data_IF_899538261044
#
_entry.id   IF_899538261044
#
_cell.length_a   1.000
_cell.length_b   1.000
_cell.length_c   1.000
_cell.angle_alpha   90.00
_cell.angle_beta   90.00
_cell.angle_gamma   90.00
#
_symmetry.space_group_name_H-M   'P 1'
#
loop_
_entity.id
_entity.type
_entity.pdbx_description
1 polymer ?
#
# COMPACT_ATOMS: atom_id res chain seq x y z
N UNK A 1 20.14 11.16 22.12
CA UNK A 1 18.78 11.25 22.22
C UNK A 1 18.33 9.89 22.10
N UNK A 2 18.10 9.44 23.54
CA UNK A 2 17.82 7.86 23.57
C UNK A 2 16.55 7.65 23.96
N UNK A 3 15.92 7.03 22.72
CA UNK A 3 14.41 6.59 22.73
C UNK A 3 14.13 4.75 22.57
N UNK A 4 13.00 4.98 24.12
CA UNK A 4 13.63 3.49 24.95
C UNK A 4 11.89 2.72 23.76
N UNK A 5 13.10 1.83 23.42
CA UNK A 5 11.97 0.77 22.76
C UNK A 5 11.15 -0.08 24.00
N UNK A 6 9.97 0.06 23.91
CA UNK A 6 9.04 -0.48 25.05
C UNK A 6 8.37 -2.20 24.40
N UNK A 7 9.33 -3.53 24.91
CA UNK A 7 8.56 -4.85 24.40
C UNK A 7 7.71 -5.36 25.29
N UNK A 8 6.80 -5.55 25.09
CA UNK A 8 5.99 -6.35 25.58
C UNK A 8 6.18 -8.18 25.68
N UNK A 9 6.95 -8.79 26.27
CA UNK A 9 6.40 -10.78 25.94
C UNK A 9 4.94 -11.09 26.25
N UNK A 10 4.27 -11.73 25.35
CA UNK A 10 4.43 -13.68 26.34
C UNK A 10 5.37 -15.06 25.18
N UNK A 11 5.15 -15.68 25.87
CA UNK A 11 5.57 -16.97 26.34
C UNK A 11 6.31 -17.63 25.06
N UNK A 12 7.35 -18.08 26.09
CA UNK A 12 8.23 -19.46 25.50
C UNK A 12 7.96 -20.78 24.97
N UNK A 13 8.29 -21.14 24.05
CA UNK A 13 8.91 -22.71 24.03
C UNK A 13 9.12 -23.50 22.72
N UNK A 14 10.52 -23.58 23.01
CA UNK A 14 10.84 -24.77 21.42
C UNK A 14 12.11 -24.04 20.79
N UNK A 15 13.13 -25.06 21.05
CA UNK A 15 14.38 -25.69 20.25
C UNK A 15 15.66 -24.92 20.43
N UNK A 16 16.41 -25.51 21.02
CA UNK A 16 18.15 -25.45 20.69
C UNK A 16 18.53 -26.98 19.68
N UNK A 17 19.34 -26.06 18.98
CA UNK A 17 20.33 -26.96 18.41
C UNK A 17 20.41 -27.08 16.72
N UNK A 18 21.74 -27.09 16.51
CA UNK A 18 22.64 -27.65 15.23
C UNK A 18 23.60 -26.19 14.12
N UNK A 19 24.51 -26.17 14.10
CA UNK A 19 25.40 -26.32 13.82
C UNK A 19 25.66 -25.46 12.27
N UNK A 20 27.02 -25.09 12.55
CA UNK A 20 27.70 -24.08 11.67
C UNK A 20 27.74 -24.59 9.94
N UNK A 21 27.89 -23.83 8.94
CA UNK A 21 28.24 -23.75 8.04
C UNK A 21 27.56 -22.11 7.40
N UNK A 22 29.07 -22.18 6.36
CA UNK A 22 29.44 -20.18 5.81
C UNK A 22 28.07 -19.94 4.76
N UNK A 23 26.99 -20.24 5.21
CA UNK A 23 25.63 -20.06 3.63
C UNK A 23 25.18 -18.25 4.69
N UNK A 24 24.90 -17.27 3.83
CA UNK A 24 24.32 -16.07 4.14
C UNK A 24 23.09 -16.57 4.24
N UNK A 25 22.52 -16.93 5.63
CA UNK A 25 21.29 -16.95 5.99
C UNK A 25 20.80 -15.21 6.56
N UNK A 26 19.49 -15.51 6.31
CA UNK A 26 18.49 -14.22 6.68
C UNK A 26 17.15 -14.94 7.31
N UNK A 27 16.86 -13.64 8.64
CA UNK A 27 16.14 -13.83 9.46
C UNK A 27 14.56 -13.23 8.84
N UNK A 28 13.55 -13.75 9.78
CA UNK A 28 12.06 -13.16 9.00
C UNK A 28 11.76 -12.53 10.03
N UNK A 29 10.98 -11.82 10.69
CA UNK A 29 9.82 -11.03 11.85
C UNK A 29 8.40 -10.91 11.26
N UNK A 30 7.70 -11.70 11.82
CA UNK A 30 6.31 -11.50 11.76
C UNK A 30 5.64 -10.20 12.71
N UNK A 31 4.99 -9.35 12.17
CA UNK A 31 4.83 -8.12 12.90
C UNK A 31 3.39 -8.30 13.42
N UNK A 32 2.63 -9.31 14.28
CA UNK A 32 1.47 -8.99 14.88
C UNK A 32 1.31 -7.22 15.70
N UNK A 33 -0.05 -6.72 15.51
CA UNK A 33 0.06 -5.86 15.80
C UNK A 33 -0.79 -6.26 17.50
N UNK A 34 0.17 -5.49 18.64
CA UNK A 34 -0.90 -6.11 19.77
C UNK A 34 -1.69 -5.33 19.82
N UNK A 35 -3.15 -6.77 20.31
CA UNK A 35 -4.46 -6.02 20.87
C UNK A 35 -4.41 -5.28 21.74
N UNK A 36 -4.79 -4.40 21.58
CA UNK A 36 -5.34 -3.80 23.52
C UNK A 36 -6.81 -4.33 23.96
N UNK A 37 -6.99 -4.87 24.33
CA UNK A 37 -7.89 -5.39 25.33
C UNK A 37 -8.13 -4.69 26.33
N UNK A 38 -9.25 -3.79 25.92
CA UNK A 38 -9.95 -3.24 26.75
C UNK A 38 -11.38 -3.85 27.12
N UNK A 39 -11.75 -4.51 27.48
CA UNK A 39 -13.76 -5.05 27.23
C UNK A 39 -14.23 -3.89 28.28
N UNK A 40 -15.30 -3.28 27.66
CA UNK A 40 -15.84 -1.77 28.46
C UNK A 40 -16.87 -2.62 28.17
N UNK A 41 -18.30 -3.10 28.56
CA UNK A 41 -19.23 -3.68 27.58
C UNK A 41 -20.65 -2.40 27.61
N UNK A 42 -20.69 -2.17 26.53
CA UNK A 42 -21.80 -0.94 26.23
C UNK A 42 -23.18 -1.36 26.33
N UNK A 43 -23.46 -1.51 27.86
CA UNK A 43 -24.30 -1.49 27.93
C UNK A 43 -24.90 -0.30 29.06
N UNK A 44 -24.05 0.79 29.54
CA UNK A 44 -24.37 1.70 30.61
C UNK A 44 -24.41 3.20 30.27
N UNK A 45 -24.34 3.37 29.07
CA UNK A 45 -24.48 4.74 28.83
C UNK A 45 -26.08 5.33 27.81
N UNK A 46 -26.68 5.57 28.13
CA UNK A 46 -28.51 5.53 27.78
C UNK A 46 -28.98 6.06 28.98
N UNK A 47 -28.58 7.36 29.46
CA UNK A 47 -29.32 7.67 30.61
C UNK A 47 -28.61 9.06 31.06
N UNK A 48 -29.28 10.18 30.01
CA UNK A 48 -29.01 11.23 30.04
C UNK A 48 -30.15 11.87 28.95
N UNK A 49 -31.40 12.83 29.39
CA UNK A 49 -31.99 13.40 28.75
C UNK A 49 -31.35 14.75 27.90
N UNK A 50 -31.20 14.66 26.79
CA UNK A 50 -30.70 16.23 25.90
C UNK A 50 -30.05 15.79 24.82
N UNK A 51 -30.13 15.77 23.64
CA UNK A 51 -29.41 15.98 22.13
C UNK A 51 -30.13 15.64 21.25
N UNK A 52 -30.75 15.93 19.98
CA UNK A 52 -31.51 16.04 19.17
C UNK A 52 -31.06 15.20 18.38
N UNK A 53 -30.20 14.12 17.93
CA UNK A 53 -29.32 14.00 17.08
C UNK A 53 -29.65 12.40 16.33
N UNK A 54 -30.98 11.94 17.25
CA UNK A 54 -31.28 11.00 16.20
C UNK A 54 -32.37 10.78 15.32
N UNK A 55 -32.21 11.60 14.89
CA UNK A 55 -33.27 12.03 13.78
C UNK A 55 -32.95 11.25 11.99
N UNK A 56 -31.57 11.36 12.05
CA UNK A 56 -30.60 10.29 10.56
C UNK A 56 -30.02 9.12 10.11
N UNK A 57 -30.99 8.33 11.38
CA UNK A 57 -30.23 6.85 11.04
C UNK A 57 -31.42 6.22 10.96
N UNK A 58 -32.30 6.31 9.70
CA UNK A 58 -32.93 5.80 8.83
C UNK A 58 -32.37 4.19 8.25
N UNK A 59 -33.04 2.95 8.48
CA UNK A 59 -31.81 2.09 7.79
C UNK A 59 -31.96 1.79 6.70
N UNK A 60 -31.17 2.40 5.39
CA UNK A 60 -30.91 2.46 3.96
C UNK A 60 -31.23 1.00 3.53
N UNK A 61 -32.45 0.57 3.15
CA UNK A 61 -32.77 -0.95 2.32
C UNK A 61 -31.86 -1.15 1.69
N UNK A 62 -31.53 -2.27 0.90
CA UNK A 62 -30.72 -2.31 0.03
C UNK A 62 -30.41 -1.44 -1.81
N UNK A 63 -31.73 -1.34 -1.50
CA UNK A 63 -32.11 -0.36 -3.25
C UNK A 63 -31.46 1.10 -2.27
N UNK A 64 -31.65 1.69 -1.83
CA UNK A 64 -30.50 3.01 -1.72
C UNK A 64 -29.46 3.22 -2.10
N UNK A 65 -28.78 2.29 -1.28
CA UNK A 65 -27.33 1.86 -1.03
C UNK A 65 -26.80 1.95 -3.17
N UNK A 66 -27.69 0.77 -3.65
CA UNK A 66 -27.21 0.62 -5.43
C UNK A 66 -27.45 1.69 -5.76
N UNK A 67 -28.64 2.59 -5.85
CA UNK A 67 -28.77 3.95 -6.44
C UNK A 67 -27.58 4.90 -5.96
N UNK A 68 -27.67 5.14 -4.47
CA UNK A 68 -26.21 6.29 -4.45
C UNK A 68 -25.52 6.12 -4.68
N UNK A 69 -24.82 4.26 -5.20
CA UNK A 69 -23.55 4.26 -5.52
C UNK A 69 -23.55 4.05 -7.62
N UNK A 70 -24.58 4.36 -8.15
CA UNK A 70 -24.79 4.17 -9.73
C UNK A 70 -24.93 5.74 -9.85
N UNK A 71 -25.70 6.57 -9.14
CA UNK A 71 -25.28 7.85 -9.24
C UNK A 71 -24.36 8.68 -8.98
N UNK A 72 -23.48 8.00 -8.40
CA UNK A 72 -21.56 8.50 -8.35
C UNK A 72 -21.03 8.20 -9.29
N UNK A 73 -21.12 7.33 -9.66
CA UNK A 73 -20.72 6.47 -11.09
C UNK A 73 -20.53 7.02 -12.35
N UNK A 74 -22.05 7.63 -12.67
CA UNK A 74 -22.75 8.40 -13.48
C UNK A 74 -22.20 9.69 -13.45
N UNK A 75 -22.09 10.69 -12.26
CA UNK A 75 -21.54 11.96 -12.15
C UNK A 75 -19.96 11.77 -12.53
N UNK A 76 -19.62 10.95 -12.25
CA UNK A 76 -17.78 10.70 -12.56
C UNK A 76 -17.68 10.86 -14.49
N UNK A 77 -18.44 9.73 -14.85
CA UNK A 77 -18.64 9.61 -15.84
C UNK A 77 -19.11 11.23 -17.02
N UNK A 78 -20.05 11.71 -16.57
CA UNK A 78 -20.36 12.81 -17.31
C UNK A 78 -19.38 13.65 -18.14
N UNK A 79 -18.21 13.57 -18.12
CA UNK A 79 -17.61 14.20 -18.46
C UNK A 79 -16.15 13.77 -19.57
N UNK A 80 -16.30 12.45 -20.01
CA UNK A 80 -15.28 11.93 -20.85
C UNK A 80 -15.98 11.68 -22.18
N UNK A 81 -14.65 12.77 -22.64
CA UNK A 81 -15.10 12.20 -24.99
C UNK A 81 -15.15 10.81 -24.55
N UNK A 82 -16.07 10.31 -26.06
CA UNK A 82 -15.85 9.24 -26.66
C UNK A 82 -14.67 8.00 -26.20
N UNK A 83 -13.46 8.72 -27.33
CA UNK A 83 -12.02 8.39 -26.86
C UNK A 83 -12.05 7.80 -25.82
N UNK A 84 -11.80 8.66 -24.47
CA UNK A 84 -11.67 8.46 -23.16
C UNK A 84 -12.04 7.33 -22.45
N UNK A 85 -13.45 7.49 -22.85
CA UNK A 85 -14.41 5.66 -22.69
C UNK A 85 -14.11 4.85 -22.94
N UNK A 86 -13.63 4.68 -24.12
CA UNK A 86 -13.21 3.60 -25.01
C UNK A 86 -11.69 3.20 -24.67
N UNK A 87 -10.56 4.25 -23.87
CA UNK A 87 -9.65 3.68 -23.87
C UNK A 87 -10.20 3.21 -22.04
N UNK A 88 -10.44 3.73 -21.24
CA UNK A 88 -11.16 2.70 -20.26
C UNK A 88 -11.65 1.72 -20.40
N UNK A 89 -12.75 1.75 -21.01
CA UNK A 89 -12.87 0.42 -21.42
C UNK A 89 -12.11 -1.03 -21.93
N UNK A 90 -11.44 -0.44 -22.79
CA UNK A 90 -10.22 -1.30 -23.39
C UNK A 90 -9.24 -1.42 -22.09
N UNK A 91 -8.95 -1.03 -21.02
CA UNK A 91 -7.80 -1.05 -19.66
C UNK A 91 -8.51 -1.93 -18.97
N UNK A 92 -9.80 -1.80 -18.70
CA UNK A 92 -10.66 -2.65 -17.96
C UNK A 92 -11.06 -3.90 -18.14
N UNK A 93 -11.12 -4.20 -19.75
CA UNK A 93 -11.56 -5.65 -20.15
C UNK A 93 -10.22 -5.87 -20.42
N UNK A 94 -9.41 -5.47 -21.20
CA UNK A 94 -7.94 -6.74 -21.02
C UNK A 94 -7.10 -6.93 -19.21
N UNK A 95 -7.66 -5.95 -18.46
CA UNK A 95 -7.13 -5.60 -17.50
C UNK A 95 -7.50 -7.06 -16.39
N UNK A 96 -9.29 -7.54 -16.30
CA UNK A 96 -9.79 -8.68 -15.88
C UNK A 96 -9.52 -9.93 -16.43
N UNK A 97 -9.32 -10.03 -17.78
CA UNK A 97 -8.66 -10.74 -19.00
C UNK A 97 -7.38 -11.36 -18.11
N UNK A 98 -6.56 -10.61 -17.62
CA UNK A 98 -5.36 -10.78 -17.45
C UNK A 98 -4.23 -10.71 -17.94
N UNK A 99 -4.13 -9.63 -19.18
CA UNK A 99 -3.62 -9.23 -20.16
C UNK A 99 -2.96 -7.96 -19.41
N UNK A 100 -1.11 -8.58 -19.56
CA UNK A 100 0.00 -7.43 -18.37
C UNK A 100 0.16 -6.11 -19.28
N UNK A 101 -0.16 -6.40 -20.40
CA UNK A 101 0.42 -4.84 -21.23
C UNK A 101 -0.86 -3.72 -20.86
N UNK A 102 -2.54 -4.54 -20.89
CA UNK A 102 -3.57 -3.38 -20.14
C UNK A 102 -3.15 -3.18 -18.62
N UNK A 103 -2.38 -3.90 -17.42
CA UNK A 103 -2.20 -3.85 -16.47
C UNK A 103 -1.10 -2.70 -16.65
N UNK A 104 0.12 -2.86 -17.05
CA UNK A 104 0.65 -1.65 -17.06
C UNK A 104 0.60 -0.64 -17.73
N UNK A 105 -0.39 -0.22 -18.59
CA UNK A 105 -0.77 0.82 -19.32
C UNK A 105 -1.91 1.51 -17.98
N UNK A 106 -2.43 0.48 -17.42
CA UNK A 106 -3.75 0.82 -16.66
C UNK A 106 -2.32 1.76 -15.33
N UNK A 107 -1.78 0.76 -15.13
CA UNK A 107 -0.48 1.22 -13.93
C UNK A 107 0.21 2.73 -14.27
N UNK A 108 0.81 2.52 -15.61
CA UNK A 108 0.89 3.82 -15.82
C UNK A 108 0.03 5.33 -15.64
N UNK A 109 -1.12 4.92 -15.71
CA UNK A 109 -2.14 5.77 -16.18
C UNK A 109 -2.49 6.39 -14.53
N UNK A 110 -2.07 5.89 -13.68
CA UNK A 110 -2.47 5.95 -12.02
C UNK A 110 -0.78 6.56 -11.90
N UNK A 111 -0.48 6.65 -12.00
CA UNK A 111 1.04 7.16 -11.93
C UNK A 111 1.43 8.48 -12.34
N UNK A 112 0.55 8.92 -13.44
CA UNK A 112 0.51 9.97 -13.89
C UNK A 112 0.40 11.29 -13.44
N UNK A 113 0.60 12.11 -13.24
CA UNK A 113 0.13 13.43 -12.39
C UNK A 113 -0.34 14.50 -13.36
N UNK A 114 -0.70 14.28 -14.71
CA UNK A 114 -1.56 15.18 -15.99
C UNK A 114 -2.99 15.11 -15.25
N UNK A 115 -3.98 16.09 -14.79
CA UNK A 115 -5.16 16.28 -14.45
C UNK A 115 -6.22 15.45 -15.19
N UNK A 116 -6.08 15.69 -16.56
CA UNK A 116 -6.96 14.51 -16.79
C UNK A 116 -6.73 13.12 -17.03
N UNK A 117 -5.49 12.53 -16.85
CA UNK A 117 -5.64 11.59 -16.75
C UNK A 117 -5.59 10.94 -15.64
N UNK A 118 -5.72 11.63 -14.47
CA UNK A 118 -6.02 11.33 -12.91
C UNK A 118 -7.33 11.03 -13.11
N UNK A 119 -8.46 11.88 -13.27
CA UNK A 119 -9.33 11.41 -13.55
C UNK A 119 -9.37 10.37 -14.67
N UNK A 120 -9.33 9.86 -15.65
CA UNK A 120 -9.22 8.39 -16.34
C UNK A 120 -9.25 7.88 -15.07
N UNK A 121 -8.06 7.42 -14.81
CA UNK A 121 -7.74 6.77 -13.79
C UNK A 121 -8.30 6.31 -12.46
N UNK A 122 -9.51 7.48 -12.01
CA UNK A 122 -10.28 7.48 -10.93
C UNK A 122 -11.12 6.23 -11.68
N UNK A 123 -11.97 6.70 -13.03
CA UNK A 123 -13.23 6.19 -13.32
C UNK A 123 -12.32 4.45 -13.49
N UNK A 124 -11.45 4.47 -13.86
CA UNK A 124 -10.85 3.38 -13.97
C UNK A 124 -10.60 2.20 -12.78
N UNK A 125 -9.92 2.53 -12.04
CA UNK A 125 -10.45 2.14 -10.56
C UNK A 125 -11.70 1.92 -10.00
N UNK A 126 -12.44 2.68 -10.26
CA UNK A 126 -13.78 2.52 -9.22
C UNK A 126 -14.56 0.69 -10.07
N UNK A 127 -14.31 1.26 -11.73
CA UNK A 127 -14.55 -0.18 -12.23
C UNK A 127 -13.89 -1.53 -11.81
N UNK A 128 -12.82 -1.35 -11.84
CA UNK A 128 -11.95 -2.55 -11.14
C UNK A 128 -12.12 -2.34 -9.43
N UNK A 129 -12.61 -1.74 -9.26
CA UNK A 129 -13.04 -2.00 -7.21
C UNK A 129 -14.39 -2.46 -7.22
N UNK A 130 -15.31 -2.32 -8.33
CA UNK A 130 -16.54 -2.84 -7.89
C UNK A 130 -16.56 -4.70 -8.69
N UNK A 131 -15.22 -4.77 -9.83
CA UNK A 131 -15.24 -5.98 -9.88
C UNK A 131 -14.67 -6.80 -8.74
N UNK A 132 -13.63 -6.35 -8.28
CA UNK A 132 -13.15 -6.88 -7.50
C UNK A 132 -14.18 -7.31 -5.53
N UNK A 133 -14.95 -6.55 -5.72
CA UNK A 133 -16.01 -6.29 -4.90
C UNK A 133 -16.97 -7.77 -4.69
N UNK A 134 -16.94 -7.26 -6.25
CA UNK A 134 -18.26 -8.62 -6.59
C UNK A 134 -17.53 -10.33 -6.99
N UNK A 135 -16.12 -10.58 -7.13
CA UNK A 135 -15.56 -10.99 -7.12
C UNK A 135 -15.07 -11.88 -5.64
N UNK A 136 -14.80 -11.30 -4.95
CA UNK A 136 -14.54 -11.25 -3.35
C UNK A 136 -16.33 -11.77 -2.82
N UNK A 137 -17.37 -11.46 -3.40
CA UNK A 137 -18.30 -12.03 -2.56
C UNK A 137 -18.87 -13.41 -3.43
N UNK A 138 -18.10 -13.53 -4.50
CA UNK A 138 -18.25 -15.15 -4.80
C UNK A 138 -17.27 -15.97 -4.11
N UNK A 139 -16.32 -15.08 -3.82
CA UNK A 139 -15.08 -16.18 -3.12
C UNK A 139 -15.56 -16.43 -1.57
N UNK A 140 -16.51 -15.67 -1.28
CA UNK A 140 -17.32 -16.61 -0.15
C UNK A 140 -16.67 -15.17 1.58
N UNK A 141 -16.50 -13.37 0.43
CA UNK A 141 -15.74 -12.84 1.15
C UNK A 141 -13.81 -13.21 1.74
N UNK A 142 -13.54 -14.06 0.85
CA UNK A 142 -12.24 -13.74 1.00
C UNK A 142 -11.52 -13.02 -0.33
N UNK A 143 -10.66 -12.33 0.42
CA UNK A 143 -9.86 -11.17 -0.70
C UNK A 143 -9.13 -11.80 -1.78
N UNK A 144 -9.35 -11.32 -3.05
CA UNK A 144 -8.76 -12.03 -4.11
C UNK A 144 -7.21 -11.98 -3.88
N UNK A 145 -6.12 -11.49 -3.09
CA UNK A 145 -4.95 -11.48 -3.14
C UNK A 145 -4.24 -11.41 -1.68
N UNK A 146 -3.14 -11.82 -1.48
CA UNK A 146 -2.49 -11.68 -0.14
C UNK A 146 -1.29 -10.30 -0.57
N UNK A 147 -1.36 -9.92 0.09
CA UNK A 147 -0.38 -8.50 0.23
C UNK A 147 0.91 -8.90 1.07
N UNK A 148 1.71 -8.64 0.72
CA UNK A 148 2.78 -8.82 1.37
C UNK A 148 3.84 -7.55 1.25
N UNK A 149 4.29 -7.44 2.14
CA UNK A 149 5.06 -5.72 2.38
C UNK A 149 6.66 -6.84 2.71
N UNK A 150 7.44 -6.45 1.90
CA UNK A 150 9.29 -6.81 2.29
C UNK A 150 10.30 -5.69 2.18
N UNK A 151 10.74 -5.59 3.55
CA UNK A 151 11.79 -5.01 4.02
C UNK A 151 13.19 -5.54 4.31
N UNK A 152 14.41 -4.34 4.39
CA UNK A 152 15.75 -5.22 4.54
C UNK A 152 16.10 -4.43 4.10
N UNK A 153 17.44 -3.84 4.95
CA UNK A 153 18.84 -3.12 4.34
C UNK A 153 19.11 -3.61 2.99
N UNK A 154 19.77 -2.39 2.18
CA UNK A 154 20.68 -2.40 1.29
C UNK A 154 21.46 -3.92 1.51
N UNK A 155 21.80 -4.51 0.47
CA UNK A 155 22.67 -5.65 0.68
C UNK A 155 21.98 -7.02 1.20
N UNK A 156 20.81 -6.77 1.84
CA UNK A 156 20.18 -7.88 2.69
C UNK A 156 19.74 -9.02 1.81
N UNK A 157 20.00 -8.84 0.80
CA UNK A 157 19.16 -10.07 -0.47
C UNK A 157 17.89 -9.97 -1.11
N UNK A 158 16.91 -8.92 -0.64
CA UNK A 158 16.02 -8.59 -1.05
C UNK A 158 15.54 -9.38 -2.31
N UNK A 159 16.00 -8.66 -3.70
CA UNK A 159 15.57 -9.35 -5.05
C UNK A 159 16.55 -10.90 -5.24
N UNK A 160 17.35 -11.30 -4.52
CA UNK A 160 17.63 -12.85 -4.88
C UNK A 160 16.21 -13.81 -3.97
N UNK A 161 15.99 -13.37 -2.62
CA UNK A 161 14.46 -13.84 -1.93
C UNK A 161 13.49 -13.70 -2.66
N UNK A 162 13.15 -12.69 -3.81
CA UNK A 162 11.95 -12.47 -4.31
C UNK A 162 11.90 -13.17 -5.96
N UNK A 163 13.20 -13.45 -6.53
CA UNK A 163 13.60 -14.12 -7.56
C UNK A 163 13.22 -15.67 -6.90
N UNK A 164 14.04 -16.20 -5.96
CA UNK A 164 13.50 -17.85 -5.55
C UNK A 164 12.24 -18.17 -5.06
N UNK A 165 11.73 -17.19 -4.00
CA UNK A 165 10.19 -17.53 -3.66
C UNK A 165 9.00 -16.72 -4.89
N UNK A 166 9.25 -15.77 -5.87
CA UNK A 166 8.33 -16.15 -7.08
C UNK A 166 8.36 -16.89 -7.90
N UNK A 167 9.47 -17.31 -7.95
CA UNK A 167 9.06 -18.84 -9.21
C UNK A 167 8.67 -20.24 -7.97
N UNK A 168 9.29 -20.45 -6.67
CA UNK A 168 8.66 -21.36 -6.40
C UNK A 168 7.16 -20.93 -6.34
N UNK A 169 6.06 -19.91 -6.31
CA UNK A 169 4.94 -19.44 -6.05
C UNK A 169 4.07 -19.79 -7.60
N UNK A 170 5.09 -19.31 -8.59
CA UNK A 170 4.15 -19.68 -9.85
C UNK A 170 4.67 -20.76 -9.91
N UNK A 171 5.86 -22.01 -10.31
CA UNK A 171 5.44 -23.20 -9.99
C UNK A 171 4.21 -23.85 -9.38
N UNK A 172 4.13 -23.56 -8.19
CA UNK A 172 2.78 -23.92 -7.31
C UNK A 172 1.62 -23.41 -8.03
N UNK A 173 1.32 -22.99 -9.47
CA UNK A 173 0.58 -21.82 -9.99
C UNK A 173 -0.27 -20.74 -9.31
N UNK A 174 0.42 -20.01 -8.27
CA UNK A 174 0.18 -18.77 -7.89
C UNK A 174 0.29 -17.69 -8.86
N UNK A 175 -0.35 -16.37 -9.16
CA UNK A 175 0.21 -15.37 -10.30
C UNK A 175 0.79 -14.15 -9.28
N UNK A 176 1.89 -14.00 -9.09
CA UNK A 176 2.87 -13.10 -8.38
C UNK A 176 3.03 -11.81 -9.24
N UNK A 177 2.69 -10.76 -8.37
CA UNK A 177 2.82 -9.22 -8.88
C UNK A 177 4.08 -8.96 -7.77
N UNK A 178 4.97 -7.95 -8.27
CA UNK A 178 5.89 -7.29 -7.40
C UNK A 178 6.02 -5.88 -7.87
N UNK A 179 5.94 -5.42 -6.93
CA UNK A 179 5.75 -3.55 -6.85
C UNK A 179 7.21 -3.24 -5.99
N UNK A 180 7.97 -2.52 -7.03
CA UNK A 180 9.40 -2.09 -6.02
C UNK A 180 9.10 -0.46 -6.25
N UNK A 181 8.99 -0.59 -4.57
CA UNK A 181 8.60 1.01 -4.13
C UNK A 181 10.26 1.79 -3.87
N UNK A 182 10.44 2.77 -4.97
CA UNK A 182 11.88 2.95 -4.63
C UNK A 182 11.46 4.72 -4.38
N UNK A 183 12.11 4.56 -2.98
CA UNK A 183 11.98 6.61 -2.84
C UNK A 183 13.54 7.32 -3.62
N UNK A 184 14.37 6.49 -3.91
CA UNK A 184 16.13 7.32 -4.60
C UNK A 184 16.08 7.39 -6.10
N UNK A 185 15.11 6.72 -6.89
CA UNK A 185 15.06 6.36 -7.95
C UNK A 185 14.76 8.02 -9.05
N UNK A 186 14.29 9.44 -7.66
CA UNK A 186 14.24 10.19 -8.21
C UNK A 186 15.77 11.53 -8.82
N UNK A 187 16.60 10.62 -8.25
CA UNK A 187 17.74 11.69 -8.13
C UNK A 187 19.24 10.66 -8.56
N UNK A 188 19.34 9.44 -9.08
CA UNK A 188 20.03 8.93 -9.93
C UNK A 188 19.50 8.12 -11.11
N UNK A 189 18.59 8.51 -11.65
CA UNK A 189 17.99 7.04 -12.78
C UNK A 189 18.45 5.87 -12.94
N UNK A 190 18.91 5.46 -12.00
CA UNK A 190 19.77 4.25 -11.63
C UNK A 190 19.23 3.00 -11.37
N UNK A 191 18.17 3.27 -10.52
CA UNK A 191 17.49 1.56 -10.12
C UNK A 191 16.47 1.04 -11.09
N UNK A 192 15.92 1.73 -12.03
CA UNK A 192 14.71 1.16 -12.98
C UNK A 192 15.43 0.16 -14.02
N UNK A 193 16.80 -0.43 -14.04
CA UNK A 193 17.58 -1.21 -14.67
C UNK A 193 17.70 -2.08 -13.92
N UNK A 194 18.24 -2.09 -12.80
CA UNK A 194 18.73 -2.96 -11.69
C UNK A 194 17.92 -3.97 -11.19
N UNK A 195 16.78 -3.82 -10.83
CA UNK A 195 15.92 -4.52 -10.68
C UNK A 195 15.38 -5.64 -11.87
N UNK A 196 15.26 -5.14 -12.74
CA UNK A 196 14.86 -6.00 -13.96
C UNK A 196 15.89 -7.19 -14.22
N UNK A 197 17.21 -6.88 -14.01
CA UNK A 197 18.09 -7.58 -14.73
C UNK A 197 19.12 -8.68 -12.95
N UNK A 198 18.24 -8.02 -11.80
CA UNK A 198 18.47 -9.20 -10.28
C UNK A 198 17.14 -10.12 -10.51
N UNK A 199 16.24 -9.55 -10.99
CA UNK A 199 15.34 -10.97 -11.03
C UNK A 199 14.98 -11.19 -12.55
N UNK A 200 15.66 -12.39 -13.30
CA UNK A 200 16.02 -12.38 -14.86
C UNK A 200 15.07 -13.78 -15.20
N UNK A 201 15.14 -14.36 -14.90
CA UNK A 201 14.14 -15.88 -14.27
C UNK A 201 12.48 -15.01 -14.28
N UNK A 202 12.03 -14.59 -13.31
CA UNK A 202 10.80 -14.05 -12.57
C UNK A 202 10.63 -13.06 -13.49
N UNK A 203 11.09 -12.41 -14.13
CA UNK A 203 10.56 -10.91 -15.49
C UNK A 203 10.58 -12.20 -16.45
N UNK A 204 10.19 -12.66 -16.76
CA UNK A 204 9.93 -13.54 -17.67
C UNK A 204 9.01 -14.99 -17.81
N UNK A 205 8.70 -15.16 -16.49
CA UNK A 205 7.82 -15.76 -16.16
C UNK A 205 6.30 -14.93 -16.81
N UNK A 206 5.02 -16.27 -17.58
CA UNK A 206 3.48 -15.27 -17.17
C UNK A 206 2.86 -15.07 -16.63
N UNK A 207 3.03 -15.91 -15.46
CA UNK A 207 2.63 -16.10 -13.83
C UNK A 207 3.30 -14.83 -12.70
N UNK A 208 4.10 -14.09 -13.46
CA UNK A 208 4.79 -13.03 -12.41
C UNK A 208 4.93 -11.42 -13.26
N UNK A 209 4.35 -10.62 -12.39
CA UNK A 209 4.29 -9.28 -12.96
C UNK A 209 5.02 -8.32 -12.15
N UNK A 210 6.34 -8.31 -12.75
CA UNK A 210 7.33 -6.67 -11.83
C UNK A 210 7.51 -5.58 -12.60
N UNK A 211 6.97 -4.84 -11.69
CA UNK A 211 6.95 -3.28 -11.82
C UNK A 211 7.79 -2.41 -10.69
N UNK A 212 8.78 -1.92 -11.55
CA UNK A 212 9.49 -0.72 -10.71
C UNK A 212 8.40 0.50 -9.95
N UNK A 213 8.14 0.98 -9.50
CA UNK A 213 7.00 1.75 -9.39
C UNK A 213 8.26 3.06 -8.82
N UNK A 214 8.26 4.22 -9.56
CA UNK A 214 8.97 5.64 -9.46
C UNK A 214 8.49 6.41 -8.17
N UNK A 215 9.09 6.55 -7.26
CA UNK A 215 8.38 7.74 -6.17
C UNK A 215 8.98 8.63 -6.56
N UNK A 216 8.12 9.89 -6.93
CA UNK A 216 8.35 10.82 -7.38
C UNK A 216 8.73 11.58 -5.87
N UNK A 217 10.00 11.71 -5.03
CA UNK A 217 10.43 12.39 -4.06
C UNK A 217 9.12 12.80 -2.64
N UNK A 218 7.95 12.46 -3.13
CA UNK A 218 7.33 13.12 -1.95
C UNK A 218 6.86 11.47 -1.08
N UNK A 219 6.62 11.05 -0.04
CA UNK A 219 6.39 10.15 0.74
C UNK A 219 4.63 9.90 0.46
N UNK A 220 3.91 10.99 0.19
CA UNK A 220 2.58 10.63 -0.19
C UNK A 220 2.23 10.43 -1.71
N UNK A 221 3.06 10.57 -2.55
CA UNK A 221 3.20 10.11 -4.16
C UNK A 221 3.25 8.71 -4.04
N UNK A 222 4.20 8.45 -3.35
CA UNK A 222 4.28 6.54 -2.80
C UNK A 222 3.40 5.82 -2.85
N UNK A 223 2.25 6.13 -1.63
CA UNK A 223 1.24 5.71 -1.05
C UNK A 223 0.17 5.66 -1.87
N UNK A 224 0.19 6.42 -2.64
CA UNK A 224 -0.97 6.44 -3.58
C UNK A 224 -1.12 5.94 -4.65
N UNK A 225 -0.04 5.95 -5.74
CA UNK A 225 0.49 4.94 -6.40
C UNK A 225 0.31 3.59 -6.16
N UNK A 226 0.90 3.23 -5.45
CA UNK A 226 1.35 2.01 -4.68
C UNK A 226 0.01 1.44 -4.37
N UNK A 227 -0.89 2.04 -4.09
CA UNK A 227 -2.30 1.40 -3.43
C UNK A 227 -3.46 1.42 -4.35
N UNK A 228 -3.24 2.10 -5.64
CA UNK A 228 -3.78 1.77 -6.55
C UNK A 228 -3.69 0.99 -7.73
N UNK A 229 -1.92 0.75 -7.46
CA UNK A 229 -1.65 -0.22 -8.28
C UNK A 229 -1.73 -1.61 -7.92
N UNK A 230 -1.98 -1.80 -6.45
CA UNK A 230 -2.34 -3.35 -5.43
C UNK A 230 -3.88 -3.80 -6.22
N UNK A 231 -4.66 -2.62 -5.98
CA UNK A 231 -6.02 -2.52 -6.53
C UNK A 231 -6.19 -3.23 -7.55
N UNK A 232 -5.32 -2.90 -9.15
CA UNK A 232 -5.17 -3.17 -10.03
C UNK A 232 -4.41 -4.42 -10.47
N UNK A 233 -3.46 -4.95 -9.82
CA UNK A 233 -3.00 -6.22 -10.00
C UNK A 233 -4.16 -7.07 -9.38
N UNK A 234 -4.36 -6.71 -8.38
CA UNK A 234 -5.93 -7.60 -7.47
C UNK A 234 -6.90 -8.29 -9.04
N UNK A 235 -7.42 -6.76 -9.75
CA UNK A 235 -8.30 -6.88 -10.94
C UNK A 235 -7.72 -7.65 -11.76
N UNK A 236 -6.81 -7.92 -11.89
CA UNK A 236 -5.75 -8.53 -13.19
C UNK A 236 -5.86 -9.78 -12.48
N UNK A 237 -5.94 -10.43 -11.64
CA UNK A 237 -6.34 -11.72 -11.15
C UNK A 237 -4.66 -12.44 -10.21
N UNK A 238 -3.88 -11.37 -9.57
CA UNK A 238 -2.77 -11.22 -9.13
C UNK A 238 -3.30 -12.05 -7.89
N UNK A 239 -3.01 -13.24 -7.07
CA UNK A 239 -3.23 -13.94 -6.20
C UNK A 239 -2.42 -13.32 -4.52
N UNK A 240 -0.91 -13.24 -5.12
CA UNK A 240 0.25 -12.82 -4.30
C UNK A 240 0.83 -11.52 -4.81
N UNK A 241 0.41 -10.62 -3.73
CA UNK A 241 1.45 -9.15 -4.14
C UNK A 241 2.21 -8.65 -3.32
N UNK A 242 3.85 -8.78 -3.56
CA UNK A 242 4.97 -8.22 -3.29
C UNK A 242 5.14 -6.81 -3.42
N UNK A 243 5.12 -6.05 -2.32
CA UNK A 243 5.30 -4.81 -2.20
C UNK A 243 6.94 -4.75 -1.50
N UNK A 244 7.79 -4.30 -2.38
CA UNK A 244 9.43 -4.27 -1.40
C UNK A 244 9.72 -2.89 -1.57
N UNK A 245 10.50 -2.76 -0.14
CA UNK A 245 10.65 -0.61 -0.11
C UNK A 245 11.86 -1.15 0.17
N UNK A 246 12.92 0.11 -0.41
CA UNK A 246 14.48 0.26 -0.21
C UNK A 246 15.06 -0.61 1.14
N UNK A 247 14.57 -0.43 2.02
CA UNK A 247 14.77 -0.32 3.71
C UNK A 247 15.29 0.45 4.08
N UNK A 248 15.01 1.85 3.79
CA UNK A 248 15.66 3.15 4.56
C UNK A 248 14.65 3.94 5.52
N UNK A 249 13.91 3.39 6.52
CA UNK A 249 13.05 4.38 7.29
C UNK A 249 11.49 4.64 7.14
N UNK A 250 11.16 5.67 6.39
CA UNK A 250 10.06 6.50 5.68
C UNK A 250 9.07 5.52 5.19
N UNK A 251 9.00 5.05 4.06
CA UNK A 251 8.75 4.08 3.17
C UNK A 251 8.22 2.95 3.63
N UNK A 252 9.28 1.91 4.82
CA UNK A 252 8.13 0.95 5.56
C UNK A 252 7.43 1.26 6.01
N UNK A 253 6.88 2.41 7.06
CA UNK A 253 6.04 2.78 7.52
C UNK A 253 4.49 2.70 6.59
N UNK A 254 4.80 3.59 5.54
CA UNK A 254 4.09 3.58 4.70
C UNK A 254 3.30 2.12 3.76
N UNK A 255 4.37 1.58 3.29
CA UNK A 255 3.99 0.03 3.08
C UNK A 255 3.19 -0.89 3.69
N UNK A 256 3.79 -0.51 5.44
CA UNK A 256 2.92 -1.41 6.42
C UNK A 256 1.22 -1.28 6.88
N UNK A 257 0.94 0.31 6.42
CA UNK A 257 -0.52 0.73 5.83
C UNK A 257 -0.98 0.08 4.12
N UNK A 258 -0.48 -0.72 3.92
CA UNK A 258 -0.89 -1.08 2.67
C UNK A 258 -1.46 -2.46 2.44
N UNK A 259 -0.46 -3.54 3.30
CA UNK A 259 -0.35 -4.65 3.32
C UNK A 259 -1.48 -5.12 4.26
N UNK A 260 -1.10 -6.96 4.19
CA UNK A 260 -1.84 -7.67 5.50
C UNK A 260 -0.89 -8.24 5.75
N UNK A 261 0.36 -8.48 5.91
CA UNK A 261 1.84 -9.24 6.69
C UNK A 261 2.58 -7.90 5.74
N UNK A 262 3.59 -8.11 7.01
CA UNK A 262 4.98 -7.18 6.50
C UNK A 262 6.37 -8.51 6.79
N UNK A 263 7.02 -8.35 6.02
CA UNK A 263 8.21 -9.37 6.50
C UNK A 263 9.68 -8.10 6.18
N UNK A 264 10.39 -8.43 7.44
CA UNK A 264 11.84 -7.50 7.56
C UNK A 264 13.04 -8.67 7.00
N UNK A 265 13.88 -8.61 6.29
CA UNK A 265 14.47 -9.27 5.99
C UNK A 265 15.92 -9.03 6.29
N UNK A 266 16.25 -9.55 7.54
CA UNK A 266 17.57 -8.93 8.01
C UNK A 266 18.87 -10.23 7.96
N UNK A 267 20.33 -9.69 7.86
CA UNK A 267 21.49 -9.94 7.96
C UNK A 267 21.75 -11.16 8.92
N UNK A 268 22.13 -12.37 9.13
CA UNK A 268 22.20 -13.49 9.96
C UNK A 268 22.68 -12.72 11.52
N UNK A 269 23.57 -11.90 11.57
CA UNK A 269 24.31 -10.96 12.96
C UNK A 269 23.06 -10.36 13.93
N UNK A 270 21.52 -10.44 13.51
CA UNK A 270 21.06 -9.31 14.36
C UNK A 270 19.56 -10.22 15.05
N UNK A 271 19.67 -10.11 16.48
CA UNK A 271 18.29 -10.14 17.30
C UNK A 271 17.92 -11.25 17.68
N UNK A 272 18.28 -11.77 18.81
CA UNK A 272 17.42 -13.17 19.14
C UNK A 272 16.18 -13.12 20.19
N UNK A 273 15.10 -12.18 19.88
CA UNK A 273 13.69 -12.15 20.81
C UNK A 273 12.37 -12.47 19.79
N UNK A 274 12.29 -12.95 18.59
CA UNK A 274 11.79 -12.59 17.90
C UNK A 274 11.42 -13.90 17.38
N UNK A 275 10.32 -14.01 16.70
CA UNK A 275 10.13 -15.35 16.12
C UNK A 275 10.53 -15.68 14.43
N UNK A 276 11.39 -15.94 14.08
CA UNK A 276 12.58 -15.57 13.08
C UNK A 276 12.83 -17.03 12.49
N UNK A 277 12.61 -17.20 11.39
CA UNK A 277 12.49 -18.33 10.26
C UNK A 277 13.54 -17.97 9.80
N UNK A 278 14.83 -19.29 9.54
CA UNK A 278 16.19 -18.68 8.73
C UNK A 278 15.91 -19.46 7.81
N UNK A 279 16.49 -18.36 6.31
CA UNK A 279 16.31 -18.98 5.15
C UNK A 279 17.78 -18.62 4.33
N UNK A 280 17.23 -19.31 3.25
CA UNK A 280 18.80 -19.39 2.49
C UNK A 280 17.92 -19.22 0.82
N UNK A 281 17.88 -17.96 0.56
CA UNK A 281 17.59 -17.51 -1.19
C UNK A 281 18.04 -17.95 -1.85
N UNK A 282 19.54 -18.37 -1.90
CA UNK A 282 20.52 -19.24 -2.35
C UNK A 282 19.95 -20.52 -2.90
N UNK A 283 20.46 -20.89 -1.66
CA UNK A 283 19.89 -22.89 -1.37
C UNK A 283 17.95 -22.60 -1.42
N UNK A 284 17.50 -21.97 -1.04
CA UNK A 284 16.08 -22.16 -1.11
C UNK A 284 15.50 -22.54 0.33
N UNK A 285 16.80 -23.17 1.31
CA UNK A 285 16.46 -23.84 2.66
C UNK A 285 15.28 -22.68 3.54
N UNK A 286 14.55 -23.19 3.46
CA UNK A 286 13.13 -22.33 4.70
C UNK A 286 12.38 -21.80 4.14
N UNK A 287 12.16 -21.47 2.70
CA UNK A 287 11.51 -20.67 2.17
C UNK A 287 10.03 -21.45 1.75
N UNK A 288 9.82 -22.59 1.68
CA UNK A 288 8.70 -22.80 1.64
C UNK A 288 7.91 -23.32 3.35
N UNK A 289 8.91 -23.74 4.51
CA UNK A 289 8.53 -23.25 5.14
C UNK A 289 7.78 -22.17 5.57
N UNK A 290 8.23 -20.84 5.62
CA UNK A 290 7.67 -19.67 5.61
C UNK A 290 6.91 -19.23 4.69
N UNK A 291 6.54 -20.10 3.27
CA UNK A 291 4.98 -19.86 2.99
C UNK A 291 4.36 -20.21 3.61
N UNK A 292 4.35 -21.82 4.30
CA UNK A 292 3.19 -22.39 4.93
C UNK A 292 2.90 -21.36 6.28
N UNK A 293 4.10 -20.54 6.80
CA UNK A 293 3.60 -19.85 7.96
C UNK A 293 2.76 -18.70 7.41
N UNK A 294 3.56 -18.12 6.66
CA UNK A 294 2.82 -16.69 6.11
C UNK A 294 1.03 -17.27 5.61
N UNK A 295 0.88 -18.44 4.83
CA UNK A 295 -0.26 -19.17 4.91
C UNK A 295 -1.40 -19.44 6.48
N UNK A 296 -0.87 -20.03 7.27
CA UNK A 296 -1.50 -19.99 8.40
C UNK A 296 -1.90 -18.71 9.12
N UNK A 297 -0.44 -18.08 8.81
CA UNK A 297 -0.90 -16.31 9.62
C UNK A 297 -2.30 -15.60 8.60
N UNK A 298 -2.39 -15.83 7.46
CA UNK A 298 -3.46 -15.31 6.67
C UNK A 298 -4.61 -15.66 7.04
N UNK A 299 -4.39 -17.75 7.25
CA UNK A 299 -5.73 -18.10 7.55
C UNK A 299 -6.64 -17.58 9.08
N UNK A 300 -5.65 -17.78 9.92
CA UNK A 300 -5.52 -17.14 11.11
C UNK A 300 -6.44 -15.40 11.13
N UNK A 301 -5.38 -14.61 10.52
CA UNK A 301 -6.31 -13.36 10.13
C UNK A 301 -7.34 -13.13 9.41
N UNK A 302 -8.07 -14.25 8.70
CA UNK A 302 -9.19 -14.07 7.82
C UNK A 302 -10.32 -15.33 8.76
N UNK A 303 -9.95 -16.03 9.46
CA UNK A 303 -10.66 -16.67 10.39
C UNK A 303 -11.31 -15.69 11.72
N UNK A 304 -10.67 -15.33 12.17
CA UNK A 304 -10.65 -13.84 13.36
C UNK A 304 -11.34 -12.86 12.81
N UNK A 305 -11.35 -12.47 11.39
CA UNK A 305 -12.11 -11.14 11.16
C UNK A 305 -11.09 -9.97 10.86
N UNK A 306 -9.96 -10.31 10.84
CA UNK A 306 -9.17 -9.15 11.60
C UNK A 306 -8.32 -8.77 10.29
N UNK A 307 -8.18 -9.32 9.51
CA UNK A 307 -7.96 -8.62 8.13
C UNK A 307 -9.06 -8.09 7.62
N UNK A 308 -10.09 -8.42 7.57
CA UNK A 308 -10.63 -7.17 6.99
C UNK A 308 -11.26 -6.04 7.98
N UNK A 309 -10.67 -5.94 8.92
CA UNK A 309 -10.75 -4.83 9.54
C UNK A 309 -9.69 -4.06 9.63
N UNK A 310 -8.73 -4.50 9.50
CA UNK A 310 -7.18 -4.20 8.97
C UNK A 310 -7.42 -3.23 7.72
N UNK A 311 -7.84 -3.96 6.94
CA UNK A 311 -7.96 -3.35 5.31
C UNK A 311 -9.03 -2.16 5.24
N UNK A 312 -9.97 -2.46 6.18
CA UNK A 312 -11.15 -1.35 6.48
C UNK A 312 -10.27 -0.01 6.71
N UNK A 313 -9.02 -0.50 7.87
CA UNK A 313 -8.39 0.90 8.46
C UNK A 313 -7.59 1.72 7.35
N UNK A 314 -6.74 0.68 6.87
CA UNK A 314 -5.62 1.16 5.70
C UNK A 314 -6.58 1.85 4.66
N UNK A 315 -7.84 1.23 4.15
CA UNK A 315 -8.60 2.42 3.26
C UNK A 315 -8.89 4.23 4.05
N UNK A 316 -9.26 3.87 5.29
CA UNK A 316 -9.81 5.08 5.73
C UNK A 316 -8.09 5.53 6.07
N UNK A 317 -7.00 5.42 6.37
CA UNK A 317 -5.99 6.14 6.34
C UNK A 317 -5.49 6.79 5.22
N UNK A 318 -5.56 5.80 3.96
CA UNK A 318 -5.31 6.48 2.77
C UNK A 318 -6.32 7.26 1.74
N UNK A 319 -7.33 7.18 2.23
CA UNK A 319 -8.60 8.61 1.86
C UNK A 319 -7.97 9.99 2.62
N UNK A 320 -7.48 9.78 3.98
CA UNK A 320 -7.37 10.92 4.43
C UNK A 320 -5.50 11.21 4.25
N UNK A 321 -4.92 10.57 3.77
CA UNK A 321 -3.48 10.82 3.38
C UNK A 321 -3.80 11.42 1.66
N UNK A 322 -4.75 10.98 0.20
CA UNK A 322 -5.16 11.51 -0.03
C UNK A 322 -5.99 12.91 -0.22
N UNK A 323 -6.87 13.26 0.60
CA UNK A 323 -6.94 14.52 1.03
C UNK A 323 -6.12 15.48 1.48
N UNK A 324 -4.75 15.29 2.26
CA UNK A 324 -4.20 16.06 2.78
C UNK A 324 -3.05 16.42 1.68
N UNK A 325 -2.76 15.59 0.86
CA UNK A 325 -1.96 15.60 -0.24
C UNK A 325 -2.73 16.45 -1.38
N UNK A 326 -3.91 16.17 -1.87
CA UNK A 326 -4.62 17.17 -2.70
C UNK A 326 -4.62 18.99 -1.87
N UNK A 327 -4.98 18.73 -0.74
CA UNK A 327 -5.24 20.26 -0.17
C UNK A 327 -3.90 20.73 -0.55
N UNK A 328 -2.91 19.99 -0.21
CA UNK A 328 -1.44 20.62 0.35
C UNK A 328 -1.53 21.31 -1.08
N UNK A 329 -1.18 20.46 -2.09
CA UNK A 329 -0.92 20.67 -3.22
C UNK A 329 -1.35 22.02 -4.25
N UNK A 330 -3.22 22.13 -4.25
CA UNK A 330 -4.13 23.18 -4.19
C UNK A 330 -3.55 24.41 -3.27
N UNK A 331 -3.40 24.36 -2.00
CA UNK A 331 -2.80 25.36 -1.26
C UNK A 331 -1.25 26.10 -2.33
N UNK A 332 -0.53 24.61 -2.34
CA UNK A 332 1.06 25.32 -3.19
C UNK A 332 0.32 25.73 -4.25
N UNK A 333 -0.33 25.70 -5.47
CA UNK A 333 -0.79 25.82 -6.53
C UNK A 333 -1.54 26.83 -6.53
N UNK A 334 -1.88 27.71 -5.81
CA UNK A 334 -3.12 28.50 -5.43
C UNK A 334 -2.47 30.05 -5.96
N UNK A 335 -2.27 30.97 -6.54
CA UNK A 335 -1.90 32.27 -7.52
C UNK A 335 -1.32 33.03 -5.80
N UNK A 336 -2.28 33.59 -5.68
CA UNK A 336 -1.84 34.38 -4.32
C UNK A 336 -0.64 33.89 -2.86
N UNK A 337 -0.62 32.21 -3.09
CA UNK A 337 0.42 31.32 -2.64
C UNK A 337 1.88 31.46 -3.43
N UNK A 338 1.94 30.85 -4.25
CA UNK A 338 2.72 31.01 -5.50
C UNK A 338 3.53 32.02 -5.32
N UNK A 339 2.48 33.20 -6.04
CA UNK A 339 3.62 34.71 -5.65
C UNK A 339 4.19 35.14 -4.33
N UNK A 340 3.96 34.47 -3.38
CA UNK A 340 4.56 34.91 -1.94
C UNK A 340 5.75 33.61 -1.47
N UNK A 341 5.10 32.78 -1.77
CA UNK A 341 6.24 31.42 -1.16
C UNK A 341 7.47 31.57 -1.05
N UNK A 342 8.07 32.16 -2.19
CA UNK A 342 9.63 32.12 -2.21
C UNK A 342 10.10 33.14 -1.54
N UNK A 343 9.35 34.61 -1.80
CA UNK A 343 9.94 35.50 -0.58
C UNK A 343 9.67 35.28 0.79
N UNK A 344 8.66 35.14 1.38
CA UNK A 344 8.43 34.44 2.73
C UNK A 344 9.70 33.41 2.77
N UNK A 345 9.89 32.39 2.15
CA UNK A 345 11.07 31.84 2.80
C UNK A 345 11.89 32.22 2.54
N UNK A 346 12.71 33.17 2.20
CA UNK A 346 13.90 33.55 1.71
C UNK A 346 13.93 34.38 3.07
N UNK A 347 12.67 35.39 3.66
CA UNK A 347 12.89 36.01 5.02
C UNK A 347 12.73 35.36 5.84
N UNK A 348 12.29 34.18 6.15
CA UNK A 348 12.65 32.90 7.01
C UNK A 348 13.39 32.84 7.39
N UNK A 349 14.39 32.40 6.29
CA UNK A 349 15.93 31.33 5.92
C UNK A 349 17.06 32.95 6.83
N UNK A 350 16.73 33.73 6.15
CA UNK A 350 17.05 34.99 6.95
C UNK A 350 17.01 34.85 8.35
N UNK A 351 15.79 34.54 9.05
CA UNK A 351 15.52 35.06 10.40
C UNK A 351 14.88 36.69 10.21
N UNK A 352 14.72 36.90 9.36
CA UNK A 352 13.76 38.57 9.59
C UNK A 352 12.36 38.22 9.32
N UNK A 353 11.98 36.93 9.50
CA UNK A 353 10.08 36.38 10.02
C UNK A 353 10.24 35.14 9.92
N UNK A 354 9.45 35.40 10.94
CA UNK A 354 9.15 33.43 12.36
C UNK A 354 8.45 32.56 11.24
N UNK A 355 8.95 31.53 11.19
CA UNK A 355 7.73 30.49 10.36
C UNK A 355 6.61 30.45 10.49
N UNK A 356 6.35 30.79 11.84
CA UNK A 356 4.61 31.25 12.15
C UNK A 356 4.38 31.44 11.28
N UNK A 357 4.47 33.22 11.80
CA UNK A 357 4.01 34.40 10.86
C UNK A 357 4.26 34.30 9.27
N UNK A 358 4.98 33.44 8.56
CA UNK A 358 5.36 33.51 7.07
C UNK A 358 4.17 32.38 7.06
N UNK A 359 3.58 30.93 7.71
CA UNK A 359 2.67 30.18 7.35
C UNK A 359 1.36 31.03 7.62
N UNK A 360 0.90 31.89 8.63
CA UNK A 360 0.12 32.91 8.92
C UNK A 360 -0.22 33.63 7.76
N UNK A 361 0.90 34.29 7.09
CA UNK A 361 0.34 34.69 5.77
C UNK A 361 0.07 34.12 4.64
N UNK A 362 1.02 33.22 4.26
CA UNK A 362 0.36 32.38 3.23
C UNK A 362 -1.11 31.75 3.27
N UNK A 363 -1.62 31.11 4.73
CA UNK A 363 -2.69 30.81 4.90
C UNK A 363 -4.05 32.00 4.92
N UNK A 364 -3.43 33.00 4.66
CA UNK A 364 -4.25 34.58 4.66
C UNK A 364 -4.52 34.36 3.23
N UNK A 365 -3.52 34.55 2.34
CA UNK A 365 -3.34 34.51 1.59
C UNK A 365 -4.27 33.98 0.64
N UNK A 366 -3.86 32.43 0.63
CA UNK A 366 -5.15 31.26 0.06
C UNK A 366 -6.74 31.43 0.80
N UNK A 367 -6.77 32.32 1.76
CA UNK A 367 -8.72 32.57 2.16
C UNK A 367 -8.70 33.81 1.14
N UNK A 368 -8.04 34.30 0.77
CA UNK A 368 -8.22 36.10 -0.16
C UNK A 368 -9.32 35.63 -1.39
N UNK A 369 -10.20 35.79 -1.68
CA UNK A 369 -11.12 35.23 -2.97
C UNK A 369 -10.75 36.35 -3.84
N UNK A 370 -9.68 35.88 -4.76
CA UNK A 370 -10.03 37.10 -5.83
C UNK A 370 -11.26 37.60 -6.60
#
# INVERSE_FOLDING_TARGET
>A
MNIPMLLQRPHQHFLKGLLRTPFRRYRFIFHSSPHFGSGIPCAQLLSSPGLHWAKWMLPSNGLTRKLCLQTTLEEHTEGLSDKEQRLVDKLYAGLIQGQRACLAEAITLVESTHSRKKELAQVLLQKVLAHNREQEKLNKGKPLAFRVGLSGPPGAGKSTFIEYFGKMLTERGHKLSVLAVDPSSCTSGGSLLGDKTRMTELSRDMNAYIRPSPTRGTLGGVTRTTNEAILLCEGGGYDVILVETVGVGQSEFAVTDMVDMFILLLPPAGGDELQVIRISARSGEGITEMWDKMKEFQEMMLVSGELAAKRQKQQKVWMWNLIQENVIEHFRTHPAVREQIALLEKRVLSGALSPGLAADLLLKAFKSRH
#
